data_IF_832684230194
#
_entry.id   IF_832684230194
#
_cell.length_a   1.000
_cell.length_b   1.000
_cell.length_c   1.000
_cell.angle_alpha   90.00
_cell.angle_beta   90.00
_cell.angle_gamma   90.00
#
_symmetry.space_group_name_H-M   'P 1'
#
loop_
_entity.id
_entity.type
_entity.pdbx_description
1 polymer ?
#
# COMPACT_ATOMS: atom_id res chain seq x y z
N UNK A 1 43.11 8.25 39.88
CA UNK A 1 43.29 8.67 38.17
C UNK A 1 42.21 7.65 36.95
N UNK A 2 41.68 7.42 37.53
CA UNK A 2 40.52 6.98 36.41
C UNK A 2 39.30 7.49 35.83
N UNK A 3 38.62 8.47 36.50
CA UNK A 3 38.00 9.00 35.52
C UNK A 3 37.82 9.62 34.66
N UNK A 4 38.69 10.50 33.94
CA UNK A 4 39.28 11.37 32.98
C UNK A 4 38.55 10.40 31.48
N UNK A 5 38.99 9.25 31.35
CA UNK A 5 39.07 8.69 30.32
C UNK A 5 37.40 8.37 29.65
N UNK A 6 36.55 8.58 30.75
CA UNK A 6 35.03 8.36 30.50
C UNK A 6 34.31 9.13 29.37
N UNK A 7 34.84 10.14 30.09
CA UNK A 7 34.38 11.83 29.44
C UNK A 7 34.65 11.84 28.17
N UNK A 8 35.76 11.75 27.78
CA UNK A 8 36.36 11.73 25.66
C UNK A 8 35.90 10.86 25.06
N UNK A 9 35.13 9.65 25.60
CA UNK A 9 34.76 8.49 24.70
C UNK A 9 33.46 9.22 24.37
N UNK A 10 32.45 9.56 25.70
CA UNK A 10 31.08 9.66 25.48
C UNK A 10 31.01 10.82 24.73
N UNK A 11 32.02 12.14 24.46
CA UNK A 11 32.34 13.67 23.94
C UNK A 11 32.15 13.02 22.60
N UNK A 12 33.57 12.01 22.19
CA UNK A 12 33.06 11.46 20.58
C UNK A 12 32.20 10.67 19.80
N UNK A 13 31.29 10.36 21.05
CA UNK A 13 30.25 9.75 21.10
C UNK A 13 29.08 10.98 20.53
N UNK A 14 29.19 11.57 21.49
CA UNK A 14 28.44 13.28 21.58
C UNK A 14 28.64 14.15 20.19
N UNK A 15 29.98 13.98 19.89
CA UNK A 15 30.01 14.97 18.54
C UNK A 15 29.67 14.01 17.21
N UNK A 16 29.35 12.83 17.15
CA UNK A 16 29.15 12.42 15.80
C UNK A 16 27.41 11.63 16.37
N UNK A 17 26.68 12.23 16.91
CA UNK A 17 25.13 11.99 17.32
C UNK A 17 24.40 13.28 16.23
N UNK A 18 25.33 14.57 16.45
CA UNK A 18 25.25 15.76 15.32
C UNK A 18 24.97 15.52 14.20
N UNK A 19 26.22 14.77 13.34
CA UNK A 19 26.57 14.63 12.13
C UNK A 19 25.68 13.28 11.91
N UNK A 20 25.53 12.36 12.77
CA UNK A 20 24.33 11.17 12.57
C UNK A 20 22.59 11.91 12.36
N UNK A 21 22.37 12.57 12.89
CA UNK A 21 21.18 13.46 12.63
C UNK A 21 20.88 13.95 11.56
N UNK A 22 22.02 14.67 10.66
CA UNK A 22 21.98 15.38 9.64
C UNK A 22 22.18 14.07 8.64
N UNK A 23 22.87 13.09 8.61
CA UNK A 23 22.61 11.37 7.59
C UNK A 23 21.34 10.91 8.16
N UNK A 24 20.59 11.12 9.07
CA UNK A 24 19.33 10.27 9.37
C UNK A 24 18.36 10.86 8.50
N UNK A 25 18.12 11.91 7.82
CA UNK A 25 16.93 12.29 7.29
C UNK A 25 17.04 11.77 5.66
N UNK A 26 18.15 12.04 5.01
CA UNK A 26 18.76 11.39 3.82
C UNK A 26 18.64 9.88 3.54
N UNK A 27 19.09 8.89 4.79
CA UNK A 27 18.87 7.35 5.08
C UNK A 27 17.26 7.27 5.28
N UNK A 28 16.66 7.82 5.38
CA UNK A 28 15.19 7.69 6.01
C UNK A 28 14.56 8.28 4.55
N UNK A 29 14.94 8.57 4.01
CA UNK A 29 14.29 9.30 2.71
C UNK A 29 14.83 7.88 1.78
N UNK A 30 15.84 7.39 1.57
CA UNK A 30 16.33 6.69 1.03
C UNK A 30 15.65 4.93 1.35
N UNK A 31 15.50 4.71 2.76
CA UNK A 31 14.76 3.49 3.09
C UNK A 31 13.43 3.85 2.88
N UNK A 32 12.54 4.83 2.65
CA UNK A 32 10.92 5.19 2.19
C UNK A 32 11.42 4.84 0.91
N UNK A 33 12.27 5.48 0.36
CA UNK A 33 12.25 5.03 -1.43
C UNK A 33 12.36 3.63 -1.65
N UNK A 34 13.37 3.26 -0.75
CA UNK A 34 13.73 1.34 -0.76
C UNK A 34 12.60 0.49 -0.66
N UNK A 35 11.67 1.26 0.03
CA UNK A 35 10.44 0.58 0.46
C UNK A 35 9.19 1.15 -1.09
N UNK A 36 9.08 2.22 -1.47
CA UNK A 36 8.79 2.15 -3.00
C UNK A 36 9.12 1.67 -4.55
N UNK A 37 10.86 0.62 -3.93
CA UNK A 37 11.17 0.22 -5.15
C UNK A 37 11.19 -1.32 -4.96
N UNK A 38 10.57 -1.88 -3.30
CA UNK A 38 10.46 -3.33 -3.21
C UNK A 38 9.09 -3.68 -3.98
N UNK A 39 9.24 -4.54 -5.26
CA UNK A 39 7.56 -4.34 -5.87
C UNK A 39 6.86 -5.34 -5.36
N UNK A 40 5.77 -5.15 -5.12
CA UNK A 40 5.09 -6.56 -4.52
C UNK A 40 4.90 -7.69 -5.82
N UNK A 41 5.01 -8.40 -5.88
CA UNK A 41 5.15 -9.52 -6.84
C UNK A 41 2.92 -9.86 -7.26
N UNK A 42 3.04 -9.40 -8.67
CA UNK A 42 1.59 -8.99 -9.24
C UNK A 42 0.61 -10.02 -8.91
N UNK A 43 0.82 -11.57 -8.94
CA UNK A 43 0.02 -12.58 -8.33
C UNK A 43 -0.53 -11.93 -6.48
N UNK A 44 0.10 -11.48 -6.01
CA UNK A 44 -0.18 -11.18 -4.39
C UNK A 44 -1.08 -10.13 -4.55
N UNK A 45 -0.96 -9.22 -5.21
CA UNK A 45 -1.83 -8.08 -5.27
C UNK A 45 -3.24 -8.45 -6.14
N UNK A 46 -3.47 -9.37 -7.74
CA UNK A 46 -4.42 -9.68 -8.26
C UNK A 46 -5.32 -10.76 -6.89
N UNK A 47 -4.75 -11.62 -5.87
CA UNK A 47 -5.67 -12.21 -5.02
C UNK A 47 -6.02 -11.84 -4.35
N UNK A 48 -5.31 -10.25 -3.48
CA UNK A 48 -5.96 -9.51 -2.47
C UNK A 48 -7.04 -8.57 -3.02
N UNK A 49 -6.61 -8.05 -4.47
CA UNK A 49 -8.02 -7.19 -5.47
C UNK A 49 -9.52 -8.35 -5.39
N UNK A 50 -9.05 -9.01 -5.62
CA UNK A 50 -10.21 -10.23 -5.90
C UNK A 50 -10.52 -10.38 -4.43
N UNK A 51 -10.07 -10.59 -3.39
CA UNK A 51 -10.23 -10.60 -2.09
C UNK A 51 -11.41 -9.18 -1.44
N UNK A 52 -10.47 -8.22 -1.83
CA UNK A 52 -11.12 -6.99 -1.54
C UNK A 52 -12.79 -6.81 -2.00
N UNK A 53 -12.97 -7.30 -3.81
CA UNK A 53 -13.98 -6.91 -4.16
C UNK A 53 -14.89 -8.34 -3.71
N UNK A 54 -14.43 -8.77 -3.11
CA UNK A 54 -15.30 -10.55 -2.54
C UNK A 54 -15.64 -9.95 -1.41
N UNK A 55 -14.78 -9.47 -0.32
CA UNK A 55 -15.35 -9.09 1.04
C UNK A 55 -16.36 -7.88 1.05
N UNK A 56 -16.37 -6.90 -0.16
CA UNK A 56 -16.93 -5.72 -0.33
C UNK A 56 -18.40 -6.76 -0.82
N UNK A 57 -18.33 -6.98 -1.63
CA UNK A 57 -19.69 -7.68 -1.76
C UNK A 57 -20.56 -8.38 -0.75
N UNK A 58 -19.46 -9.10 -0.04
CA UNK A 58 -20.09 -9.79 1.13
C UNK A 58 -20.62 -9.07 2.13
N UNK A 59 -19.81 -7.55 2.36
CA UNK A 59 -20.53 -6.36 3.44
C UNK A 59 -21.74 -6.20 2.78
N UNK A 60 -21.81 -5.99 1.88
CA UNK A 60 -23.09 -5.17 0.79
C UNK A 60 -24.12 -6.23 1.30
N UNK A 61 -24.19 -7.65 1.06
CA UNK A 61 -24.96 -8.64 0.74
C UNK A 61 -25.97 -8.76 2.67
N UNK A 62 -24.73 -8.22 3.51
CA UNK A 62 -24.68 -8.51 4.93
C UNK A 62 -25.67 -7.58 4.74
N UNK A 63 -25.15 -6.17 4.92
CA UNK A 63 -26.12 -5.02 5.11
C UNK A 63 -27.26 -4.90 4.24
N UNK A 64 -27.79 -5.59 3.37
CA UNK A 64 -28.62 -5.67 2.55
C UNK A 64 -29.53 -6.29 3.67
N UNK A 65 -29.47 -7.69 4.05
CA UNK A 65 -30.39 -8.31 5.04
C UNK A 65 -30.43 -8.26 6.43
N UNK A 66 -30.02 -6.87 6.97
CA UNK A 66 -29.79 -6.85 8.63
C UNK A 66 -31.25 -6.12 8.96
N UNK A 67 -31.52 -6.84 9.85
CA UNK A 67 -33.01 -6.21 9.84
C UNK A 67 -32.57 -5.70 11.94
N UNK A 68 -32.01 -6.17 12.65
CA UNK A 68 -31.58 -5.68 13.56
C UNK A 68 -30.37 -4.32 14.25
N UNK A 69 -30.66 -3.73 15.07
CA UNK A 69 -29.74 -3.08 15.18
C UNK A 69 -28.63 -3.21 16.30
N UNK A 70 -28.43 -4.32 16.99
CA UNK A 70 -27.58 -5.15 17.55
C UNK A 70 -26.16 -5.64 16.31
N UNK A 71 -26.69 -6.36 15.04
CA UNK A 71 -25.78 -6.20 13.93
C UNK A 71 -24.82 -5.30 13.03
N UNK A 72 -25.33 -4.24 13.80
CA UNK A 72 -24.51 -2.63 13.33
C UNK A 72 -23.76 -2.50 14.33
N UNK A 73 -23.47 -3.20 15.37
CA UNK A 73 -21.59 -2.88 16.31
C UNK A 73 -20.66 -3.39 15.70
N UNK A 74 -20.92 -4.79 15.30
CA UNK A 74 -19.17 -5.15 14.43
C UNK A 74 -19.42 -4.15 12.91
N UNK A 75 -20.26 -3.63 12.26
CA UNK A 75 -20.86 -3.27 10.93
C UNK A 75 -19.16 -2.09 10.98
N UNK A 76 -19.46 -0.88 11.48
CA UNK A 76 -18.44 0.36 11.33
C UNK A 76 -16.95 -0.75 11.54
N UNK A 77 -16.40 -1.32 12.23
CA UNK A 77 -15.06 -1.96 13.09
C UNK A 77 -14.34 -2.75 11.10
N UNK A 78 -15.94 -3.31 10.66
CA UNK A 78 -15.88 -4.43 9.40
C UNK A 78 -15.91 -3.20 7.91
N UNK A 79 -16.59 -1.89 8.08
CA UNK A 79 -16.23 -0.95 7.17
C UNK A 79 -15.08 -0.58 6.90
N UNK A 80 -14.45 0.09 8.97
CA UNK A 80 -13.29 0.47 8.60
C UNK A 80 -12.22 -0.22 8.12
N UNK A 81 -12.15 -1.67 8.22
CA UNK A 81 -11.26 -2.49 8.33
C UNK A 81 -11.14 -2.75 6.97
N UNK A 82 -12.16 -2.82 6.27
CA UNK A 82 -12.28 -2.87 4.42
C UNK A 82 -11.72 -1.90 3.51
N UNK A 83 -11.99 -0.89 4.39
CA UNK A 83 -11.49 0.47 3.94
C UNK A 83 -10.43 0.95 3.75
N UNK A 84 -9.60 0.36 4.71
CA UNK A 84 -8.05 0.90 4.93
C UNK A 84 -7.90 -0.70 4.03
N UNK A 85 -8.02 -1.66 3.72
CA UNK A 85 -7.28 -3.04 2.91
C UNK A 85 -7.60 -2.11 1.44
N UNK A 86 -8.25 -1.37 1.38
CA UNK A 86 -9.35 -0.48 0.04
C UNK A 86 -8.02 0.07 -0.26
N UNK A 87 -7.40 0.94 0.28
CA UNK A 87 -6.83 2.49 0.50
C UNK A 87 -5.13 1.77 0.05
N UNK A 88 -4.79 0.53 0.93
CA UNK A 88 -4.12 -0.29 0.93
C UNK A 88 -3.47 -0.42 -1.00
N UNK A 89 -4.72 -1.19 -1.29
CA UNK A 89 -4.34 -1.86 -2.57
C UNK A 89 -4.58 -0.91 -3.48
N UNK A 90 -5.15 0.08 -3.20
CA UNK A 90 -5.16 1.21 -4.34
C UNK A 90 -3.96 2.18 -4.39
N UNK A 91 -2.89 2.14 -3.56
CA UNK A 91 -1.93 3.06 -3.33
C UNK A 91 -0.60 1.90 -4.06
N UNK A 92 -0.85 0.38 -3.79
CA UNK A 92 -0.18 -0.92 -3.95
C UNK A 92 0.02 -0.80 -5.54
N UNK A 93 -2.02 -1.14 -6.07
CA UNK A 93 -1.96 -0.94 -7.53
C UNK A 93 -1.43 -0.17 -8.37
N UNK A 94 -1.41 0.93 -8.11
CA UNK A 94 -1.08 2.14 -9.03
C UNK A 94 0.19 2.08 -9.15
N UNK A 95 1.30 1.60 -7.81
CA UNK A 95 2.40 1.79 -8.17
C UNK A 95 2.90 0.19 -9.07
N UNK A 96 2.23 -0.62 -9.21
CA UNK A 96 2.80 -1.59 -9.75
C UNK A 96 2.27 -1.65 -11.64
N UNK A 97 0.95 -0.55 -11.55
CA UNK A 97 0.90 -0.31 -12.91
C UNK A 97 1.60 0.70 -13.43
N UNK A 98 1.84 1.90 -12.74
CA UNK A 98 2.88 2.40 -12.90
C UNK A 98 4.55 2.05 -13.23
N UNK A 99 5.00 1.23 -12.97
CA UNK A 99 6.34 0.32 -12.42
C UNK A 99 6.28 -0.90 -13.39
N UNK A 100 5.04 -1.55 -13.42
CA UNK A 100 5.40 -2.43 -14.65
C UNK A 100 4.39 -2.73 -15.58
N UNK A 101 3.73 -2.07 -15.58
CA UNK A 101 2.52 -1.54 -16.97
C UNK A 101 3.28 -1.35 -18.55
N UNK A 102 4.33 -1.01 -18.20
CA UNK A 102 4.71 -0.42 -19.69
C UNK A 102 5.61 -1.70 -20.40
N UNK A 103 6.05 -2.55 -19.49
CA UNK A 103 5.76 -4.41 -19.99
C UNK A 103 5.20 -4.85 -20.53
N UNK A 104 3.89 -4.24 -20.67
CA UNK A 104 3.07 -4.99 -21.42
C UNK A 104 1.67 -5.23 -20.88
N UNK A 105 0.61 -5.51 -20.85
CA UNK A 105 -1.21 -5.40 -20.78
C UNK A 105 -1.33 -6.53 -19.77
N UNK A 106 -0.26 -7.37 -19.36
CA UNK A 106 -0.34 -8.57 -18.36
C UNK A 106 0.10 -8.21 -17.65
N UNK A 107 1.44 -7.05 -17.10
CA UNK A 107 2.07 -7.09 -16.28
C UNK A 107 1.67 -6.41 -14.85
N UNK A 108 0.81 -5.80 -14.83
CA UNK A 108 0.25 -5.24 -13.50
C UNK A 108 -0.30 -6.15 -12.99
N UNK A 109 -0.93 -7.37 -13.81
CA UNK A 109 -1.97 -8.55 -12.48
C UNK A 109 -2.76 -8.65 -13.85
N UNK A 110 -3.38 -9.91 -13.83
CA UNK A 110 -4.41 -10.29 -14.72
C UNK A 110 -5.92 -9.44 -14.26
N UNK A 111 -5.90 -9.76 -13.19
CA UNK A 111 -7.24 -8.86 -12.56
C UNK A 111 -7.50 -7.50 -13.31
N UNK A 112 -6.44 -6.63 -13.19
CA UNK A 112 -5.96 -5.18 -13.20
C UNK A 112 -6.49 -5.51 -15.06
N UNK A 113 -5.21 -5.91 -15.59
CA UNK A 113 -6.00 -6.40 -17.29
C UNK A 113 -7.20 -6.50 -17.53
N UNK A 114 -7.98 -7.11 -16.82
CA UNK A 114 -9.42 -7.54 -16.97
C UNK A 114 -10.30 -7.00 -17.07
N UNK A 115 -10.19 -5.96 -15.61
CA UNK A 115 -10.69 -5.02 -15.61
C UNK A 115 -10.84 -4.04 -16.55
N UNK A 116 -9.69 -3.68 -16.92
CA UNK A 116 -9.21 -2.49 -17.80
C UNK A 116 -10.15 -2.82 -19.01
N UNK A 117 -9.53 -3.95 -19.58
CA UNK A 117 -10.26 -4.63 -20.99
C UNK A 117 -11.83 -4.76 -20.85
N UNK A 118 -12.32 -4.74 -19.75
CA UNK A 118 -13.68 -4.97 -19.39
C UNK A 118 -14.23 -3.17 -19.43
N UNK A 119 -13.83 -2.64 -18.67
CA UNK A 119 -14.17 -0.97 -18.64
C UNK A 119 -14.07 -0.27 -20.04
N UNK A 120 -13.16 -0.60 -20.92
CA UNK A 120 -13.07 0.46 -22.28
C UNK A 120 -13.73 -0.31 -23.24
N UNK A 121 -14.17 -1.44 -23.16
CA UNK A 121 -15.52 -2.05 -24.30
C UNK A 121 -15.15 -2.03 -25.29
N UNK A 122 -13.66 -2.82 -25.67
CA UNK A 122 -12.78 -2.77 -26.52
C UNK A 122 -12.63 -1.63 -27.81
N UNK A 123 -13.51 -0.42 -27.07
CA UNK A 123 -12.77 1.32 -27.77
C UNK A 123 -11.73 2.01 -26.76
N UNK A 124 -10.66 1.78 -27.32
CA UNK A 124 -9.77 2.69 -26.22
C UNK A 124 -9.94 4.24 -26.23
N UNK A 125 -10.51 4.98 -27.01
CA UNK A 125 -11.46 6.11 -27.42
C UNK A 125 -11.78 6.36 -25.75
N UNK A 126 -13.07 5.50 -25.03
CA UNK A 126 -13.70 5.74 -24.82
C UNK A 126 -12.51 5.61 -23.29
N UNK A 127 -11.78 4.89 -23.35
CA UNK A 127 -11.04 4.64 -21.86
C UNK A 127 -10.41 5.71 -21.77
N UNK A 128 -9.91 6.88 -22.67
CA UNK A 128 -9.12 7.93 -22.36
C UNK A 128 -9.39 9.53 -21.98
N UNK A 129 -11.17 9.45 -22.65
CA UNK A 129 -11.66 10.53 -22.09
C UNK A 129 -12.63 10.75 -20.97
N UNK A 130 -12.31 9.32 -20.59
CA UNK A 130 -12.68 9.17 -18.79
C UNK A 130 -11.38 9.35 -17.47
#
# INVERSE_FOLDING_TARGET
>A
MSTASLKNLQQWVGQRGLAAQGLAAPVLVIAILALMVLPIPPWLLDTFFTLNIAVALMVMMIAAYMIKPLDFAAFPSVLLLTTLMRLSLNVASTRVVLMEGHTGPGAAGAVIEAFGHFLIGGNFAVGLIV
#
